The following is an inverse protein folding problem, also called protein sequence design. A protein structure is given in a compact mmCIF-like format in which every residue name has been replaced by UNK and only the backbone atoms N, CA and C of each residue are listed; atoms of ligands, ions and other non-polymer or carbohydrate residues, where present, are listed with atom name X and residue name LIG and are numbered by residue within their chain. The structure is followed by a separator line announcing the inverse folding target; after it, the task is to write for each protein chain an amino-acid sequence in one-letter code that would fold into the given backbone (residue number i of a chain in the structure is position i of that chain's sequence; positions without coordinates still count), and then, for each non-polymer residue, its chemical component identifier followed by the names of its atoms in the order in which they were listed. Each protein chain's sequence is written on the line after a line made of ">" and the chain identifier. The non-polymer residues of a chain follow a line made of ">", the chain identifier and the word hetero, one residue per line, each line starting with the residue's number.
data_IF_129878852598
#
_entry.id   IF_129878852598
#
_cell.length_a   1.000
_cell.length_b   1.000
_cell.length_c   1.000
_cell.angle_alpha   90.00
_cell.angle_beta   90.00
_cell.angle_gamma   90.00
#
_symmetry.space_group_name_H-M   'P 1'
#
loop_
_entity.id
_entity.type
_entity.pdbx_description
1 polymer ?
#
# COMPACT_ATOMS: atom_id res chain seq x y z
N UNK A 1 18.84 12.93 -1.90
CA UNK A 1 17.21 11.90 -0.99
C UNK A 1 17.72 12.14 0.68
N UNK A 2 16.70 12.51 1.16
CA UNK A 2 16.85 12.54 2.84
C UNK A 2 16.76 11.00 3.30
N UNK A 3 17.89 10.80 3.81
CA UNK A 3 17.97 9.30 4.76
C UNK A 3 17.11 9.27 5.81
N UNK A 4 16.40 8.07 6.12
CA UNK A 4 15.31 8.02 6.45
C UNK A 4 15.65 6.89 7.54
N UNK A 5 15.81 7.26 8.93
CA UNK A 5 15.85 5.72 10.07
C UNK A 5 14.43 6.15 10.61
N UNK A 6 14.18 3.87 10.17
CA UNK A 6 12.29 4.00 10.41
C UNK A 6 12.89 3.61 12.52
N UNK A 7 11.69 4.13 13.02
CA UNK A 7 11.59 4.09 14.49
C UNK A 7 10.22 2.98 14.80
N UNK A 8 10.51 2.49 15.93
CA UNK A 8 9.85 1.59 16.46
C UNK A 8 9.02 0.25 15.60
N UNK A 9 7.99 0.00 16.02
CA UNK A 9 7.47 -1.24 15.38
C UNK A 9 7.74 -1.05 13.56
N UNK A 10 7.67 -0.65 12.62
CA UNK A 10 7.49 -0.47 10.87
C UNK A 10 8.79 -0.70 9.84
N UNK A 11 7.39 -1.03 8.64
CA UNK A 11 7.82 -1.30 7.80
C UNK A 11 7.23 -0.50 6.73
N UNK A 12 8.14 -0.06 5.96
CA UNK A 12 7.67 0.93 4.59
C UNK A 12 8.12 -0.07 3.38
N UNK A 13 6.81 0.03 2.44
CA UNK A 13 6.33 -0.40 1.57
C UNK A 13 5.91 0.08 0.81
N UNK A 14 6.31 -0.23 -0.87
CA UNK A 14 5.53 0.31 -1.95
C UNK A 14 4.93 -0.30 -2.41
N UNK A 15 3.37 0.03 -2.75
CA UNK A 15 2.33 -0.73 -3.31
C UNK A 15 2.61 -0.53 -4.53
N UNK A 16 1.69 -1.75 -5.26
CA UNK A 16 1.42 -1.74 -6.59
C UNK A 16 0.87 -0.50 -7.01
N UNK A 17 0.93 -0.20 -8.24
CA UNK A 17 0.17 0.14 -8.83
C UNK A 17 -1.21 -0.63 -9.03
N UNK A 18 -2.11 -0.58 -9.04
CA UNK A 18 -3.53 -1.11 -9.63
C UNK A 18 -3.29 0.04 -11.00
N UNK A 19 -3.10 -0.81 -12.28
CA UNK A 19 -3.81 -0.10 -13.68
C UNK A 19 -5.13 -0.38 -13.60
N UNK A 20 -5.32 1.61 -13.85
CA UNK A 20 -6.89 1.55 -13.71
C UNK A 20 -8.17 0.85 -14.56
N UNK A 21 -7.37 -0.43 -15.27
CA UNK A 21 -8.07 -0.98 -15.93
C UNK A 21 -7.80 -2.41 -15.76
N UNK A 22 -8.79 -3.09 -16.17
CA UNK A 22 -8.44 -4.56 -16.35
C UNK A 22 -8.15 -4.45 -17.89
N UNK A 23 -7.39 -4.50 -18.11
CA UNK A 23 -6.99 -5.10 -19.95
C UNK A 23 -7.75 -6.12 -19.91
N UNK A 24 -8.73 -6.24 -21.23
CA UNK A 24 -9.07 -8.50 -21.74
C UNK A 24 -8.11 -8.64 -22.29
N UNK A 25 -7.49 -9.94 -22.60
CA UNK A 25 -7.13 -10.35 -24.11
C UNK A 25 -7.60 -9.89 -24.95
N UNK A 26 -7.90 -9.24 -25.60
CA UNK A 26 -8.40 -8.34 -26.55
C UNK A 26 -8.49 -6.63 -26.70
N UNK A 27 -7.46 -6.44 -25.75
CA UNK A 27 -6.94 -5.30 -25.32
C UNK A 27 -8.13 -4.18 -24.68
N UNK A 28 -9.48 -4.78 -24.28
CA UNK A 28 -10.32 -3.75 -23.84
C UNK A 28 -9.93 -3.09 -22.47
N UNK A 29 -9.85 -1.94 -21.71
CA UNK A 29 -10.00 -1.38 -20.79
C UNK A 29 -11.07 -1.28 -20.21
N UNK A 30 -11.08 -2.17 -19.48
CA UNK A 30 -12.23 -1.78 -18.47
C UNK A 30 -11.92 -1.08 -17.21
N UNK A 31 -12.53 0.06 -17.26
CA UNK A 31 -12.33 0.75 -16.05
C UNK A 31 -12.84 0.52 -14.50
N UNK A 32 -12.77 0.38 -13.56
CA UNK A 32 -13.16 0.21 -12.57
C UNK A 32 -14.09 1.26 -11.78
N UNK A 33 -15.48 1.19 -11.85
CA UNK A 33 -16.16 1.66 -11.21
C UNK A 33 -16.50 1.51 -9.61
N UNK A 34 -16.85 2.32 -9.04
CA UNK A 34 -17.42 2.00 -7.50
C UNK A 34 -19.10 3.06 -7.55
N UNK A 35 -19.49 1.71 -7.04
CA UNK A 35 -20.96 1.92 -6.56
C UNK A 35 -21.71 3.02 -5.50
N UNK A 36 -21.83 4.55 -5.48
CA UNK A 36 -21.95 4.91 -4.12
C UNK A 36 -23.69 5.29 -4.13
N UNK A 37 -24.36 4.91 -3.38
CA UNK A 37 -25.51 5.76 -2.91
C UNK A 37 -25.48 7.66 -3.25
N UNK A 38 -25.93 8.27 -3.78
CA UNK A 38 -26.64 9.31 -3.29
C UNK A 38 -27.82 9.98 -2.53
N UNK A 39 -28.16 10.35 -1.48
CA UNK A 39 -29.14 11.46 -0.50
C UNK A 39 -30.00 11.11 -1.50
N UNK A 40 -30.29 10.70 -2.66
CA UNK A 40 -31.44 10.69 -3.73
C UNK A 40 -31.93 9.36 -3.88
N UNK A 41 -31.03 8.47 -3.32
CA UNK A 41 -31.54 7.02 -3.37
C UNK A 41 -31.09 6.01 -5.01
N UNK A 42 -30.26 7.44 -5.90
CA UNK A 42 -30.04 6.79 -7.35
C UNK A 42 -28.34 6.30 -6.88
N UNK A 43 -28.12 4.94 -7.49
CA UNK A 43 -26.83 5.39 -7.75
C UNK A 43 -26.18 5.52 -8.62
N UNK A 44 -24.74 6.47 -8.10
CA UNK A 44 -23.53 7.04 -8.76
C UNK A 44 -22.65 6.43 -8.93
N UNK A 45 -22.04 5.77 -10.32
CA UNK A 45 -20.96 5.00 -10.32
C UNK A 45 -19.84 6.38 -10.70
N UNK A 46 -18.66 6.21 -9.98
CA UNK A 46 -18.12 6.91 -10.02
C UNK A 46 -16.46 5.79 -10.20
N UNK A 47 -15.23 6.23 -10.82
CA UNK A 47 -14.20 6.17 -11.20
C UNK A 47 -13.66 5.45 -9.74
N UNK A 48 -13.23 4.30 -9.56
CA UNK A 48 -12.87 3.76 -8.73
C UNK A 48 -11.47 5.14 -8.26
N UNK A 49 -11.27 5.63 -7.17
CA UNK A 49 -10.19 6.06 -6.55
C UNK A 49 -8.87 5.12 -6.23
N UNK A 50 -9.03 3.86 -6.32
CA UNK A 50 -8.01 3.09 -5.69
C UNK A 50 -6.82 2.55 -6.47
N UNK A 51 -6.17 3.43 -6.32
CA UNK A 51 -4.68 3.71 -7.36
C UNK A 51 -3.74 2.33 -7.40
N UNK A 52 -3.75 1.67 -6.12
CA UNK A 52 -2.77 1.42 -5.65
C UNK A 52 -3.49 -0.54 -5.03
N UNK A 53 -2.80 -1.55 -5.31
CA UNK A 53 -3.19 -2.90 -5.10
C UNK A 53 -2.61 -3.32 -3.40
N UNK A 54 -3.12 -3.80 -2.73
CA UNK A 54 -3.09 -4.70 -1.17
C UNK A 54 -1.39 -5.53 -1.58
N UNK A 55 -0.83 -5.43 -2.37
CA UNK A 55 0.87 -5.82 -2.48
C UNK A 55 1.79 -5.02 -3.24
N UNK A 56 2.95 -5.14 -2.37
CA UNK A 56 4.08 -4.41 -2.68
C UNK A 56 5.35 -4.50 -2.35
N UNK A 57 6.54 -4.15 -2.54
CA UNK A 57 7.53 -4.29 -2.18
C UNK A 57 7.88 -3.88 -1.11
N UNK A 58 8.65 -4.38 0.07
CA UNK A 58 9.70 -3.94 0.84
C UNK A 58 10.55 -2.97 0.57
N UNK A 59 10.61 -1.68 0.61
CA UNK A 59 11.95 -0.56 0.72
C UNK A 59 12.32 -0.27 2.18
N UNK A 60 12.37 -0.18 2.84
CA UNK A 60 12.81 -0.27 4.67
C UNK A 60 11.81 -1.42 5.77
N UNK A 61 13.04 -1.66 6.68
CA UNK A 61 12.44 -2.46 8.39
C UNK A 61 12.94 -2.10 8.78
N UNK A 62 12.31 -0.97 10.03
CA UNK A 62 13.13 -1.13 11.41
C UNK A 62 13.78 -2.08 12.16
N UNK A 63 14.69 -1.71 12.79
CA UNK A 63 15.45 -3.01 13.54
C UNK A 63 14.72 -3.61 14.58
N UNK A 64 13.80 -2.46 15.31
CA UNK A 64 12.48 -3.51 15.96
C UNK A 64 11.92 -4.31 15.62
N UNK A 65 11.37 -4.01 14.10
CA UNK A 65 9.97 -4.68 13.14
C UNK A 65 11.22 -6.18 12.87
N UNK A 66 12.26 -5.94 12.57
CA UNK A 66 13.35 -7.03 12.28
C UNK A 66 13.27 -8.34 12.92
N UNK A 67 13.63 -7.79 14.66
CA UNK A 67 13.83 -8.63 16.03
C UNK A 67 12.63 -9.02 15.67
N UNK A 68 11.55 -8.46 15.90
CA UNK A 68 10.10 -9.13 16.10
C UNK A 68 9.89 -10.09 14.86
N UNK A 69 10.12 -9.77 13.67
CA UNK A 69 10.08 -11.44 12.95
C UNK A 69 10.84 -12.30 12.74
N UNK A 70 12.22 -12.21 13.69
CA UNK A 70 12.74 -12.97 13.69
C UNK A 70 12.57 -13.80 14.92
N UNK A 71 11.56 -13.26 15.58
CA UNK A 71 11.44 -13.92 17.01
C UNK A 71 9.86 -14.92 16.33
N UNK A 72 9.22 -14.64 15.22
CA UNK A 72 8.13 -15.35 15.13
C UNK A 72 9.03 -16.19 13.68
N UNK A 73 10.23 -16.34 13.63
CA UNK A 73 10.51 -17.21 12.36
C UNK A 73 10.17 -16.64 11.18
N UNK A 74 10.10 -15.46 11.13
CA UNK A 74 9.55 -15.16 8.86
C UNK A 74 11.02 -13.85 8.69
N UNK A 75 11.25 -14.55 7.77
CA UNK A 75 12.88 -13.59 7.24
C UNK A 75 11.85 -12.41 6.32
N UNK A 76 12.00 -11.48 6.73
CA UNK A 76 11.45 -10.42 5.24
C UNK A 76 13.07 -9.21 5.38
N UNK A 77 13.11 -9.17 4.31
CA UNK A 77 14.45 -8.14 3.55
C UNK A 77 13.76 -7.62 2.94
N UNK A 78 14.21 -5.85 2.70
CA UNK A 78 13.92 -5.32 1.46
C UNK A 78 14.59 -5.54 -0.11
N UNK A 79 13.33 -5.43 -0.72
CA UNK A 79 13.06 -5.58 -2.21
C UNK A 79 12.27 -7.06 -1.91
N UNK A 80 12.05 -7.71 -0.83
CA UNK A 80 10.68 -8.72 -0.99
C UNK A 80 9.69 -8.13 -0.99
N UNK A 81 8.67 -9.29 -1.72
CA UNK A 81 7.57 -8.82 -2.32
C UNK A 81 6.24 -9.52 -1.24
N UNK A 82 5.35 -8.53 -0.77
CA UNK A 82 4.24 -8.79 0.04
C UNK A 82 3.10 -8.41 -0.31
N UNK A 83 1.83 -9.24 0.10
CA UNK A 83 0.72 -8.95 0.60
C UNK A 83 0.56 -8.59 1.93
N UNK A 84 -0.22 -7.03 1.83
CA UNK A 84 -0.48 -6.34 3.18
C UNK A 84 -2.35 -6.82 3.12
N UNK A 85 -2.59 -6.45 4.30
CA UNK A 85 -3.86 -6.77 4.97
C UNK A 85 -4.40 -4.76 3.86
N UNK A 86 -5.84 -5.15 3.80
CA UNK A 86 -6.43 -3.90 2.76
C UNK A 86 -6.75 -2.81 3.64
N UNK A 87 -6.54 -2.71 4.63
CA UNK A 87 -6.75 -1.46 5.96
C UNK A 87 -5.23 -0.50 5.49
N UNK A 88 -4.26 -1.32 5.71
CA UNK A 88 -3.11 -0.03 5.08
C UNK A 88 -3.44 0.52 3.85
N UNK A 89 -4.13 0.28 2.92
CA UNK A 89 -4.90 1.48 1.88
C UNK A 89 -5.32 2.60 2.28
N UNK A 90 -5.63 2.79 3.75
CA UNK A 90 -6.20 3.62 4.48
C UNK A 90 -5.24 4.61 4.78
N UNK A 91 -5.64 5.86 4.23
CA UNK A 91 -4.86 7.54 4.37
C UNK A 91 -3.89 7.33 5.62
N UNK A 92 -4.70 6.35 7.24
CA UNK A 92 -3.99 6.52 8.50
C UNK A 92 -2.25 5.84 8.03
N UNK A 93 -2.03 5.04 6.88
CA UNK A 93 -0.62 4.47 6.68
C UNK A 93 -0.06 4.84 5.50
N UNK A 94 -0.57 6.29 5.09
CA UNK A 94 0.66 6.81 3.97
C UNK A 94 1.59 7.39 4.72
N UNK A 95 2.76 6.89 3.89
CA UNK A 95 3.55 7.44 4.18
C UNK A 95 4.29 8.48 2.94
N UNK A 96 4.15 9.83 3.80
CA UNK A 96 4.56 10.94 3.18
C UNK A 96 6.06 11.07 3.67
N UNK A 97 6.81 10.78 2.00
CA UNK A 97 8.73 11.10 2.20
C UNK A 97 8.91 12.53 2.51
N UNK A 98 8.60 13.52 1.79
CA UNK A 98 8.54 14.74 2.12
C UNK A 98 7.40 15.44 2.67
N UNK A 99 7.60 15.94 3.93
CA UNK A 99 6.60 16.38 5.09
C UNK A 99 7.04 18.23 4.71
N UNK A 100 7.86 18.92 3.52
CA UNK A 100 7.74 19.87 4.03
C UNK A 100 7.25 20.59 2.91
N UNK A 101 6.25 20.31 2.30
CA UNK A 101 5.34 20.74 1.04
C UNK A 101 3.71 20.59 1.84
N UNK A 102 3.23 22.06 1.49
CA UNK A 102 1.66 21.95 1.51
C UNK A 102 1.03 21.21 1.21
N UNK A 103 0.82 20.68 -0.20
CA UNK A 103 0.46 19.88 -0.91
C UNK A 103 1.73 18.20 -0.87
N UNK A 104 0.75 17.60 -0.66
CA UNK A 104 1.39 16.13 -0.76
C UNK A 104 0.39 14.71 -0.90
N UNK A 105 0.79 14.83 -2.20
CA UNK A 105 0.50 13.55 -2.65
C UNK A 105 0.80 12.34 -2.54
N UNK A 106 0.13 11.16 -2.51
CA UNK A 106 -0.08 9.90 -2.10
C UNK A 106 0.84 9.35 -3.14
N UNK A 107 2.15 8.48 -2.82
CA UNK A 107 2.41 7.95 -3.86
C UNK A 107 3.10 6.13 -3.93
N UNK A 108 1.99 5.70 -3.17
CA UNK A 108 1.76 4.45 -3.21
C UNK A 108 2.95 3.76 -2.04
N UNK A 109 3.47 4.89 -0.91
CA UNK A 109 4.48 4.72 0.09
C UNK A 109 3.32 4.04 1.09
N UNK A 110 3.75 3.54 1.64
CA UNK A 110 2.99 2.86 3.02
C UNK A 110 4.06 2.63 4.75
N UNK A 111 3.38 3.14 5.79
CA UNK A 111 4.41 2.91 6.77
C UNK A 111 3.66 2.06 7.92
N UNK A 112 3.82 0.69 7.99
CA UNK A 112 3.32 -0.52 8.78
C UNK A 112 3.75 -0.84 9.75
N UNK A 113 2.89 -1.41 11.02
CA UNK A 113 3.68 -2.65 11.67
C UNK A 113 3.79 -3.83 10.76
N UNK A 114 4.42 -4.85 11.24
CA UNK A 114 4.83 -6.60 11.01
C UNK A 114 3.42 -6.79 10.98
N UNK A 115 2.67 -6.74 12.10
CA UNK A 115 1.37 -7.73 11.89
C UNK A 115 0.18 -7.45 10.83
N UNK A 116 0.90 -6.30 10.16
CA UNK A 116 -0.29 -6.07 8.93
C UNK A 116 0.39 -6.65 7.54
N UNK A 117 1.36 -7.14 7.23
CA UNK A 117 1.92 -8.29 6.79
C UNK A 117 1.40 -9.79 6.95
N UNK A 118 0.81 -9.84 5.39
CA UNK A 118 -0.11 -11.12 5.54
C UNK A 118 0.65 -12.36 4.68
N UNK A 119 1.69 -11.94 3.52
CA UNK A 119 2.23 -12.92 3.34
C UNK A 119 3.53 -12.38 2.67
N UNK A 120 4.69 -13.23 2.23
CA UNK A 120 5.47 -13.03 0.88
C UNK A 120 5.55 -13.76 0.14
N UNK A 121 5.70 -12.93 -1.18
CA UNK A 121 5.69 -13.54 -2.33
C UNK A 121 6.84 -14.24 -2.69
N UNK A 122 7.12 -15.56 -3.48
CA UNK A 122 7.90 -16.45 -3.73
C UNK A 122 8.22 -16.59 -5.22
#
# INVERSE_FOLDING_TARGET
>A
MTQIELIGDRILIQLDKALDHTTTDSGIIIPLNTVMESDSGRLKTTLSEQRHLPAGTITQISKQASSKLEELGVSLVAGDRVYVNPQTLSSSYHWKTDRTKLITEFQGVVCVPHILIEAKIV
#
